data_IF_286125592986
#
_entry.id   IF_286125592986
#
_cell.length_a   1.000
_cell.length_b   1.000
_cell.length_c   1.000
_cell.angle_alpha   90.00
_cell.angle_beta   90.00
_cell.angle_gamma   90.00
#
_symmetry.space_group_name_H-M   'P 1'
#
loop_
_entity.id
_entity.type
_entity.pdbx_description
1 polymer ?
#
# COMPACT_ATOMS: atom_id res chain seq x y z
N UNK A 1 -4.69 6.59 24.23
CA UNK A 1 -3.40 6.61 23.46
C UNK A 1 -2.87 7.76 23.23
N UNK A 2 -1.95 7.79 23.10
CA UNK A 2 -0.59 8.82 23.22
C UNK A 2 -0.57 9.44 21.66
N UNK A 3 -1.55 9.91 20.89
CA UNK A 3 -1.84 10.45 19.56
C UNK A 3 -0.33 11.41 19.31
N UNK A 4 0.06 10.20 18.54
CA UNK A 4 1.30 10.68 17.58
C UNK A 4 1.34 12.23 17.29
N UNK A 5 2.73 13.19 18.09
CA UNK A 5 2.62 14.42 17.79
C UNK A 5 2.84 14.43 16.26
N UNK A 6 2.46 15.84 16.13
CA UNK A 6 2.48 16.70 14.49
C UNK A 6 3.69 16.34 13.64
N UNK A 7 4.53 16.66 14.62
CA UNK A 7 6.17 16.51 14.23
C UNK A 7 6.66 15.21 14.38
N UNK A 8 6.45 14.29 14.96
CA UNK A 8 6.64 12.79 14.74
C UNK A 8 5.98 12.46 13.05
N UNK A 9 4.36 12.75 13.45
CA UNK A 9 3.93 12.05 11.85
C UNK A 9 4.64 13.08 10.79
N UNK A 10 4.99 14.10 10.59
CA UNK A 10 5.65 14.59 9.45
C UNK A 10 7.19 14.10 9.21
N UNK A 11 7.75 13.56 10.73
CA UNK A 11 9.60 13.35 10.46
C UNK A 11 9.13 11.39 9.51
N UNK A 12 7.96 10.54 10.15
CA UNK A 12 7.94 9.04 9.25
C UNK A 12 7.45 9.62 7.86
N UNK A 13 6.62 11.00 7.59
CA UNK A 13 5.90 10.64 6.19
C UNK A 13 7.33 11.08 5.79
N UNK A 14 8.65 12.25 5.93
CA UNK A 14 9.26 12.19 5.26
C UNK A 14 10.45 11.03 5.32
N UNK A 15 10.28 10.42 6.26
CA UNK A 15 11.11 9.18 5.93
C UNK A 15 10.86 8.48 5.21
N UNK A 16 9.37 8.55 5.46
CA UNK A 16 8.82 7.09 4.03
C UNK A 16 8.49 7.47 2.69
N UNK A 17 8.30 8.56 2.44
CA UNK A 17 9.12 9.34 1.20
C UNK A 17 10.32 9.16 0.54
N UNK A 18 11.27 9.47 1.49
CA UNK A 18 12.65 9.41 0.91
C UNK A 18 13.20 8.16 0.87
N UNK A 19 12.72 6.98 0.82
CA UNK A 19 12.32 5.45 1.36
C UNK A 19 12.15 4.50 0.20
N UNK A 20 10.93 5.31 -0.52
CA UNK A 20 10.01 4.80 -1.35
C UNK A 20 10.81 4.85 -2.35
N UNK A 21 10.47 3.68 -3.31
CA UNK A 21 11.14 3.60 -4.65
C UNK A 21 11.21 4.37 -5.78
N UNK A 22 9.57 5.02 -5.65
CA UNK A 22 9.35 5.92 -6.79
C UNK A 22 8.18 7.20 -6.05
N UNK A 23 8.88 8.57 -5.41
CA UNK A 23 8.42 9.40 -4.77
C UNK A 23 6.85 9.76 -5.34
N UNK A 24 6.77 9.44 -6.52
CA UNK A 24 5.02 9.37 -6.92
C UNK A 24 4.00 7.83 -6.22
N UNK A 25 4.53 7.26 -6.58
CA UNK A 25 3.78 5.98 -5.80
C UNK A 25 3.69 6.21 -4.16
N UNK A 26 4.80 6.79 -3.87
CA UNK A 26 4.88 6.91 -2.01
C UNK A 26 3.03 8.04 -1.87
N UNK A 27 3.21 9.37 -2.80
CA UNK A 27 2.41 10.14 -2.83
C UNK A 27 0.65 9.45 -3.28
N UNK A 28 1.07 8.64 -4.58
CA UNK A 28 -0.42 8.09 -4.71
C UNK A 28 -1.21 6.60 -3.68
N UNK A 29 -0.04 5.86 -3.32
CA UNK A 29 -0.62 4.57 -2.60
C UNK A 29 -0.57 5.08 -1.12
N UNK A 30 1.35 4.90 -0.66
CA UNK A 30 1.29 5.00 0.87
C UNK A 30 0.42 6.02 1.63
N UNK A 31 0.73 7.04 0.83
CA UNK A 31 0.41 7.73 1.85
C UNK A 31 -1.23 8.02 1.75
N UNK A 32 -1.66 7.14 1.00
CA UNK A 32 -3.55 7.25 1.36
C UNK A 32 -3.73 5.75 1.38
N UNK A 33 -3.28 4.80 1.75
CA UNK A 33 -3.19 3.90 2.55
C UNK A 33 -3.07 3.87 3.88
N UNK A 34 -2.39 4.57 4.48
CA UNK A 34 -1.51 5.00 5.82
C UNK A 34 -3.13 6.11 6.19
N UNK A 35 -3.51 6.54 5.57
CA UNK A 35 -4.92 8.07 6.03
C UNK A 35 -5.90 6.96 6.00
N UNK A 36 -6.16 6.05 5.04
CA UNK A 36 -7.30 5.31 4.98
C UNK A 36 -7.33 4.24 5.91
N UNK A 37 -5.99 4.07 6.22
CA UNK A 37 -6.14 2.42 7.29
C UNK A 37 -6.66 3.35 9.06
N UNK A 38 -5.48 4.49 9.18
CA UNK A 38 -5.93 5.30 10.25
C UNK A 38 -7.95 5.36 10.43
N UNK A 39 -8.53 5.88 9.63
CA UNK A 39 -9.58 6.16 9.36
C UNK A 39 -10.60 4.83 9.88
N UNK A 40 -10.17 3.64 9.25
CA UNK A 40 -10.90 2.23 9.32
C UNK A 40 -10.10 1.67 10.56
N UNK A 41 -8.98 2.02 11.68
CA UNK A 41 -8.67 1.46 12.74
C UNK A 41 -9.82 2.22 13.68
N UNK A 42 -9.91 3.86 13.45
CA UNK A 42 -10.57 4.01 14.22
C UNK A 42 -12.64 3.57 13.99
N UNK A 43 -12.78 3.05 13.16
CA UNK A 43 -14.11 2.49 13.15
C UNK A 43 -14.09 1.53 13.88
N UNK A 44 -13.04 0.55 14.14
CA UNK A 44 -13.25 -0.90 14.52
C UNK A 44 -12.69 -1.08 16.18
N UNK A 45 -12.29 -0.11 16.58
CA UNK A 45 -11.44 0.37 18.11
C UNK A 45 -9.84 -0.34 17.71
N UNK A 46 -9.65 -0.52 16.28
CA UNK A 46 -8.34 -1.05 16.45
C UNK A 46 -7.38 0.01 16.83
N UNK A 47 -5.68 -0.31 16.97
CA UNK A 47 -4.88 0.85 17.17
C UNK A 47 -4.63 1.58 15.68
N UNK A 48 -4.69 3.12 15.86
CA UNK A 48 -5.14 3.31 14.44
C UNK A 48 -3.55 4.30 14.20
N UNK A 49 -3.08 4.47 15.31
CA UNK A 49 -1.20 4.62 14.93
C UNK A 49 -0.62 3.94 14.56
N UNK A 50 -0.61 2.14 14.99
CA UNK A 50 -0.31 1.18 14.57
C UNK A 50 -0.62 0.86 12.88
N UNK A 51 -1.62 1.37 12.53
CA UNK A 51 -2.17 0.76 11.80
C UNK A 51 -1.52 2.24 10.12
N UNK A 52 -1.68 3.26 10.78
CA UNK A 52 -1.30 4.59 10.10
C UNK A 52 0.01 4.10 9.68
N UNK A 53 0.81 4.23 10.85
CA UNK A 53 2.25 3.80 10.29
C UNK A 53 2.79 2.61 9.57
N UNK A 54 2.15 1.67 10.14
CA UNK A 54 2.22 0.19 8.68
C UNK A 54 2.01 0.29 7.20
N UNK A 55 0.41 1.24 7.12
CA UNK A 55 -0.22 1.60 5.77
C UNK A 55 0.85 2.55 5.32
N UNK A 56 1.58 3.27 6.10
CA UNK A 56 2.72 4.14 5.68
C UNK A 56 4.12 3.79 4.73
N UNK A 57 4.13 2.21 5.82
CA UNK A 57 5.89 1.92 5.66
C UNK A 57 5.58 0.29 4.82
N UNK A 58 4.37 -0.03 4.40
CA UNK A 58 4.37 -1.14 4.16
C UNK A 58 5.37 -1.64 2.70
N UNK A 59 5.07 -1.42 2.16
CA UNK A 59 5.85 -1.06 0.51
C UNK A 59 7.66 -0.11 0.50
N UNK A 60 7.93 0.08 1.62
CA UNK A 60 9.45 0.74 1.44
C UNK A 60 10.65 -0.76 0.95
N UNK A 61 9.85 -1.99 1.02
CA UNK A 61 10.93 -3.00 0.53
C UNK A 61 11.05 -2.89 -0.90
N UNK A 62 10.52 -2.10 -1.29
CA UNK A 62 10.35 -2.44 -3.01
C UNK A 62 11.94 -1.61 -3.48
N UNK A 63 12.49 -0.04 -2.40
CA UNK A 63 12.76 0.85 -2.65
C UNK A 63 14.48 -0.11 -2.42
N UNK A 64 14.64 -1.38 -1.85
CA UNK A 64 15.90 -1.97 -1.59
C UNK A 64 15.92 -2.76 -2.90
N UNK A 65 17.22 -3.38 -2.64
CA UNK A 65 17.83 -4.29 -3.55
C UNK A 65 17.47 -5.73 -2.90
N UNK A 66 16.62 -6.74 -3.78
CA UNK A 66 15.54 -7.90 -3.72
C UNK A 66 14.97 -8.06 -4.21
N UNK A 67 14.28 -9.52 -4.11
CA UNK A 67 13.20 -9.93 -5.20
C UNK A 67 12.09 -9.50 -4.44
N UNK A 68 11.22 -9.00 -5.54
CA UNK A 68 9.71 -8.37 -4.85
C UNK A 68 9.16 -8.89 -4.23
N UNK A 69 8.75 -10.28 -4.18
CA UNK A 69 7.75 -11.56 -3.26
C UNK A 69 8.27 -11.45 -1.97
N UNK A 70 9.54 -10.47 -1.87
CA UNK A 70 9.97 -10.51 -0.24
C UNK A 70 10.10 -8.81 0.22
N UNK A 71 9.42 -8.38 -0.75
CA UNK A 71 8.83 -6.93 -0.01
C UNK A 71 8.71 -6.37 1.33
N UNK A 72 7.56 -7.46 2.11
CA UNK A 72 7.46 -6.99 3.23
C UNK A 72 8.26 -7.62 3.98
N UNK A 73 9.00 -8.51 3.96
CA UNK A 73 10.06 -8.76 5.00
C UNK A 73 11.31 -7.64 4.93
N UNK A 74 11.50 -6.84 4.04
CA UNK A 74 12.80 -5.34 3.67
C UNK A 74 11.58 -4.38 4.33
N UNK A 75 10.88 -3.87 3.95
CA UNK A 75 9.89 -2.95 4.96
C UNK A 75 9.63 -3.33 6.28
N UNK A 76 9.26 -4.77 6.89
CA UNK A 76 9.19 -4.93 8.10
C UNK A 76 10.50 -4.60 8.99
N UNK A 77 11.89 -4.60 8.40
CA UNK A 77 13.09 -4.09 9.04
C UNK A 77 13.52 -2.96 8.75
N UNK A 78 13.05 -2.23 7.88
CA UNK A 78 13.07 -0.63 7.27
C UNK A 78 12.73 0.01 8.47
N UNK A 79 11.04 -0.41 8.39
CA UNK A 79 10.30 0.22 9.77
C UNK A 79 10.32 0.13 11.05
N UNK A 80 10.68 -1.38 11.44
CA UNK A 80 11.60 -1.68 12.69
C UNK A 80 12.76 -0.79 13.12
N UNK A 81 13.63 -0.74 12.33
CA UNK A 81 14.84 0.02 12.49
C UNK A 81 14.61 1.71 13.42
N UNK A 82 13.53 1.93 12.04
CA UNK A 82 13.34 3.23 11.91
C UNK A 82 12.57 3.63 13.40
N UNK A 83 11.95 3.18 13.59
CA UNK A 83 10.79 3.24 15.00
C UNK A 83 11.39 2.73 16.32
N UNK A 84 12.49 1.76 16.32
CA UNK A 84 13.36 1.65 17.18
C UNK A 84 14.61 3.12 17.31
N UNK A 85 14.84 3.35 16.34
CA UNK A 85 15.57 4.85 16.19
C UNK A 85 15.11 5.85 17.27
N UNK A 86 13.42 6.15 17.01
CA UNK A 86 12.65 6.95 17.65
C UNK A 86 12.28 6.78 19.33
N UNK A 87 12.58 5.57 19.30
CA UNK A 87 11.95 4.87 21.25
C UNK A 87 11.25 4.30 21.09
N UNK A 88 10.22 3.93 19.78
CA UNK A 88 8.79 3.39 20.45
C UNK A 88 9.14 1.60 20.87
N UNK A 89 8.62 1.43 22.00
CA UNK A 89 8.15 0.42 22.55
C UNK A 89 8.72 -0.70 22.03
N UNK A 90 9.28 -1.97 22.15
CA UNK A 90 8.91 -3.26 21.45
C UNK A 90 8.25 -3.72 20.72
N UNK A 91 7.10 -3.76 22.08
CA UNK A 91 5.37 -4.47 21.86
C UNK A 91 5.00 -3.44 20.32
N UNK A 92 4.91 -2.19 20.79
CA UNK A 92 4.74 -1.45 19.51
C UNK A 92 5.28 -1.55 18.19
N UNK A 93 6.36 -1.75 18.06
CA UNK A 93 7.32 -1.64 16.88
C UNK A 93 6.51 -3.93 16.18
N UNK A 94 6.24 -4.41 17.37
CA UNK A 94 6.11 -5.52 17.35
C UNK A 94 4.52 -5.54 16.32
N UNK A 95 3.48 -4.53 16.68
CA UNK A 95 2.26 -4.70 16.01
C UNK A 95 2.68 -3.98 14.67
N UNK A 96 2.68 -3.03 14.36
CA UNK A 96 3.72 -2.62 13.34
C UNK A 96 4.18 -3.41 12.28
N UNK A 97 4.99 -4.22 13.00
CA UNK A 97 6.15 -5.10 11.86
C UNK A 97 4.74 -6.12 11.58
N UNK A 98 3.82 -6.72 12.45
CA UNK A 98 2.77 -8.08 12.14
C UNK A 98 2.17 -7.18 11.07
N UNK A 99 1.42 -6.37 11.10
CA UNK A 99 0.68 -5.97 10.07
C UNK A 99 1.60 -5.38 8.42
N UNK A 100 2.64 -4.79 8.60
CA UNK A 100 3.41 -4.98 7.05
C UNK A 100 3.73 -6.38 6.72
N UNK A 101 3.58 -7.63 7.75
CA UNK A 101 4.12 -8.66 7.02
C UNK A 101 2.96 -9.59 6.48
N UNK A 102 1.71 -9.06 6.83
CA UNK A 102 0.69 -9.93 6.37
C UNK A 102 -0.24 -8.91 5.59
N UNK A 103 -0.17 -7.80 5.32
CA UNK A 103 -0.42 -6.73 4.32
C UNK A 103 -1.31 -7.23 3.21
N UNK A 104 0.21 -8.49 2.15
CA UNK A 104 -0.08 -8.80 1.01
C UNK A 104 -0.74 -10.48 1.45
N UNK A 105 -1.83 -10.72 1.95
CA UNK A 105 -2.49 -12.01 2.41
C UNK A 105 -3.80 -12.28 2.59
N UNK A 106 -4.07 -13.23 2.02
CA UNK A 106 -6.15 -13.70 2.84
C UNK A 106 -5.94 -13.13 4.36
N UNK A 107 -6.53 -12.72 5.01
CA UNK A 107 -6.44 -13.01 6.54
C UNK A 107 -7.96 -13.53 7.22
N UNK A 108 -8.01 -13.95 7.71
CA UNK A 108 -9.50 -14.42 8.59
C UNK A 108 -9.49 -13.74 9.59
N UNK A 109 -10.61 -12.58 10.00
CA UNK A 109 -10.49 -11.18 10.53
C UNK A 109 -10.90 -12.28 12.07
N UNK A 110 -11.42 -13.67 12.47
CA UNK A 110 -11.41 -14.07 13.80
C UNK A 110 -9.93 -14.20 14.24
N UNK A 111 -9.01 -14.59 13.28
CA UNK A 111 -7.42 -15.06 13.89
C UNK A 111 -6.83 -14.56 13.65
N UNK A 112 -6.59 -13.07 13.30
CA UNK A 112 -5.74 -11.82 13.69
C UNK A 112 -5.46 -10.83 14.04
N UNK A 113 -5.18 -10.00 14.67
CA UNK A 113 -4.86 -8.52 15.08
C UNK A 113 -5.89 -7.89 14.05
N UNK A 114 -6.42 -6.95 14.46
CA UNK A 114 -7.22 -6.01 13.92
C UNK A 114 -6.57 -5.19 13.14
N UNK A 115 -5.46 -4.31 13.10
CA UNK A 115 -4.56 -4.07 12.61
C UNK A 115 -3.92 -4.53 11.50
N UNK A 116 -3.61 -5.53 11.80
CA UNK A 116 -3.05 -6.67 10.58
C UNK A 116 -4.18 -6.84 9.57
N UNK A 117 -5.60 -6.98 9.91
CA UNK A 117 -6.62 -7.27 9.31
C UNK A 117 -7.02 -5.81 8.20
N UNK A 118 -7.33 -4.85 9.12
CA UNK A 118 -7.57 -3.28 8.47
C UNK A 118 -6.14 -2.85 7.56
N UNK A 119 -5.26 -3.04 7.68
CA UNK A 119 -3.76 -2.62 6.87
C UNK A 119 -3.98 -3.48 5.32
N UNK A 120 -4.23 -5.02 5.76
CA UNK A 120 -4.12 -5.54 4.47
C UNK A 120 -5.15 -5.42 3.28
N UNK A 121 -6.48 -5.61 4.34
CA UNK A 121 -7.83 -4.33 3.07
C UNK A 121 -7.95 -3.59 3.02
N UNK A 122 -7.30 -2.58 3.05
CA UNK A 122 -7.28 -1.13 3.18
C UNK A 122 -6.36 -1.28 1.57
N UNK A 123 -4.95 -1.20 2.52
CA UNK A 123 -4.40 -1.70 1.00
C UNK A 123 -4.73 -2.38 -0.03
N UNK A 124 -5.63 -3.67 0.16
CA UNK A 124 -5.93 -4.02 -1.22
C UNK A 124 -7.28 -3.54 -2.14
N UNK A 125 -8.05 -2.30 -0.97
CA UNK A 125 -9.15 -1.65 -1.64
C UNK A 125 -8.68 -0.29 -2.05
N UNK A 126 -7.25 -0.12 -1.70
CA UNK A 126 -6.66 1.06 -2.31
C UNK A 126 -6.42 0.85 -3.49
N UNK A 127 -5.73 -0.06 -3.78
CA UNK A 127 -5.48 -0.69 -5.33
C UNK A 127 -6.38 -0.18 -6.36
N UNK A 128 -7.80 -0.98 -5.67
CA UNK A 128 -8.74 -0.20 -6.96
C UNK A 128 -9.25 1.28 -7.07
N UNK A 129 -8.87 1.94 -6.06
CA UNK A 129 -9.26 3.49 -5.99
C UNK A 129 -7.87 4.35 -6.61
N UNK A 130 -6.58 4.06 -6.14
CA UNK A 130 -5.41 4.41 -6.90
C UNK A 130 -4.27 3.79 -7.59
N UNK A 131 -4.89 2.90 -8.27
CA UNK A 131 -4.58 1.71 -9.35
C UNK A 131 -3.41 2.52 -10.79
N UNK A 132 -3.64 3.91 -10.96
CA UNK A 132 -3.43 4.71 -11.69
C UNK A 132 -1.66 4.80 -11.05
N UNK A 133 -1.39 5.02 -10.56
CA UNK A 133 0.06 5.15 -9.68
C UNK A 133 0.45 3.39 -9.88
N UNK A 134 -0.17 2.58 -9.66
CA UNK A 134 0.57 1.42 -10.07
C UNK A 134 0.66 1.06 -11.61
N UNK A 135 0.05 1.48 -12.11
CA UNK A 135 0.29 1.64 -13.65
C UNK A 135 1.15 2.55 -13.46
N UNK A 136 1.45 3.27 -13.93
CA UNK A 136 2.93 4.33 -14.12
C UNK A 136 4.27 3.70 -13.63
N UNK A 137 3.88 3.32 -12.29
CA UNK A 137 5.52 2.48 -11.71
C UNK A 137 5.70 1.21 -12.70
N UNK A 138 4.59 0.41 -13.15
CA UNK A 138 4.87 -1.20 -13.97
C UNK A 138 5.41 -0.31 -15.07
N UNK A 139 4.86 0.81 -15.84
CA UNK A 139 5.01 1.21 -17.29
C UNK A 139 6.36 1.47 -16.95
N UNK A 140 7.09 2.06 -15.95
CA UNK A 140 8.36 2.39 -15.76
C UNK A 140 9.55 1.35 -15.71
N UNK A 141 8.81 0.38 -14.82
CA UNK A 141 9.13 -0.75 -14.86
C UNK A 141 9.97 -1.53 -16.05
N UNK A 142 8.92 -1.94 -16.59
CA UNK A 142 8.94 -2.48 -18.28
C UNK A 142 9.47 -1.44 -19.18
N UNK A 143 9.97 -0.85 -18.78
CA UNK A 143 10.77 0.16 -20.30
C UNK A 143 12.20 -0.81 -19.89
N UNK A 144 12.26 -1.56 -18.70
CA UNK A 144 13.61 -2.53 -18.53
C UNK A 144 13.62 -3.74 -19.65
N UNK A 145 12.80 -4.26 -19.49
CA UNK A 145 12.16 -5.71 -20.15
C UNK A 145 11.90 -6.31 -21.36
N UNK A 146 11.24 -5.44 -22.14
CA UNK A 146 9.81 -5.57 -23.25
C UNK A 146 10.25 -4.01 -24.22
N UNK A 147 9.60 -4.91 -25.41
CA UNK A 147 9.36 -3.82 -26.59
C UNK A 147 8.04 -2.93 -26.14
N UNK A 148 8.86 -1.23 -26.26
CA UNK A 148 7.72 -0.42 -26.15
C UNK A 148 6.31 -0.33 -26.85
N UNK A 149 5.95 -0.96 -27.78
CA UNK A 149 4.96 -0.99 -28.41
C UNK A 149 3.85 -2.35 -27.62
N UNK A 150 4.48 -3.29 -26.68
CA UNK A 150 3.67 -4.22 -25.71
C UNK A 150 3.33 -3.53 -24.76
N UNK A 151 3.91 -2.41 -24.13
CA UNK A 151 4.34 -2.25 -22.62
C UNK A 151 3.15 -2.08 -22.35
N UNK A 152 1.92 -1.41 -22.68
CA UNK A 152 0.37 -0.82 -22.12
C UNK A 152 -0.35 -2.36 -22.28
N UNK A 153 -0.30 -2.94 -23.09
CA UNK A 153 -0.97 -4.37 -22.83
C UNK A 153 -0.28 -4.72 -21.48
N UNK A 154 0.89 -5.53 -21.37
CA UNK A 154 1.31 -6.06 -20.55
C UNK A 154 0.96 -4.99 -19.10
N UNK A 155 0.88 -3.94 -18.74
CA UNK A 155 0.29 -3.32 -17.45
C UNK A 155 -1.52 -3.42 -17.35
N UNK A 156 -2.02 -3.73 -18.43
CA UNK A 156 -3.36 -3.70 -18.01
C UNK A 156 -3.96 -5.13 -18.17
N UNK A 157 -3.04 -6.21 -18.29
CA UNK A 157 -2.80 -7.78 -18.52
C UNK A 157 -2.40 -7.91 -16.79
N UNK A 158 -1.84 -6.94 -16.63
CA UNK A 158 -1.08 -6.97 -14.81
C UNK A 158 -1.99 -6.73 -14.25
N UNK A 159 -2.89 -5.82 -14.44
CA UNK A 159 -3.43 -4.71 -13.40
C UNK A 159 -4.85 -5.85 -12.94
N UNK A 160 -5.35 -6.36 -14.04
CA UNK A 160 -6.36 -7.16 -14.19
C UNK A 160 -6.18 -8.60 -13.63
N UNK A 161 -5.07 -9.52 -13.90
CA UNK A 161 -4.47 -10.46 -13.24
C UNK A 161 -3.87 -10.52 -11.27
N UNK A 162 -3.63 -9.46 -11.12
CA UNK A 162 -3.66 -8.66 -9.99
C UNK A 162 -4.60 -8.35 -9.12
N UNK A 163 -5.86 -7.56 -10.14
CA UNK A 163 -7.30 -7.53 -9.61
C UNK A 163 -8.01 -8.29 -8.53
N UNK A 164 -7.96 -9.71 -9.17
CA UNK A 164 -8.81 -11.10 -9.33
C UNK A 164 -8.13 -11.85 -7.57
N UNK A 165 -6.45 -11.22 -7.75
CA UNK A 165 -6.10 -11.71 -6.29
C UNK A 165 -6.18 -10.64 -5.30
N UNK A 166 -6.57 -9.19 -5.02
CA UNK A 166 -6.24 -8.36 -4.42
C UNK A 166 -7.52 -8.30 -4.06
N UNK A 167 -9.00 -8.55 -4.71
CA UNK A 167 -10.41 -8.60 -4.08
C UNK A 167 -10.29 -9.16 -3.00
N UNK A 168 -9.87 -10.65 -3.10
CA UNK A 168 -10.22 -11.30 -2.54
C UNK A 168 -9.52 -11.74 -1.36
N UNK A 169 -8.62 -10.67 -0.90
CA UNK A 169 -8.43 -10.19 0.54
C UNK A 169 -9.09 -9.46 1.51
N UNK A 170 -10.20 -8.41 0.95
CA UNK A 170 -11.30 -7.52 1.50
C UNK A 170 -12.00 -8.19 2.02
N UNK A 171 -12.20 -9.02 3.22
CA UNK A 171 -13.09 -10.04 3.48
C UNK A 171 -14.41 -9.74 4.45
N UNK A 172 -14.11 -8.54 5.05
CA UNK A 172 -14.58 -7.48 6.08
C UNK A 172 -15.78 -7.31 5.22
N UNK A 173 -17.42 -7.21 5.53
CA UNK A 173 -18.13 -6.24 4.84
C UNK A 173 -18.39 -4.93 4.68
N UNK A 174 -18.41 -4.46 5.78
CA UNK A 174 -18.08 -2.97 5.80
C UNK A 174 -16.76 -2.47 5.05
N UNK A 175 -15.48 -2.78 5.54
CA UNK A 175 -14.09 -2.06 4.35
C UNK A 175 -14.47 -2.77 3.22
N UNK A 176 -15.37 -3.87 2.10
CA UNK A 176 -15.65 -4.08 1.10
C UNK A 176 -16.66 -2.64 0.69
N UNK A 177 -17.76 -2.45 1.46
CA UNK A 177 -18.88 -1.62 1.06
C UNK A 177 -17.80 -0.68 0.81
N UNK A 178 -16.60 0.22 1.47
CA UNK A 178 -16.14 1.23 1.17
C UNK A 178 -15.37 1.53 -0.23
N UNK A 179 -15.17 0.51 -0.88
CA UNK A 179 -14.68 0.30 -1.95
C UNK A 179 -14.90 -0.52 -3.17
N UNK A 180 -16.81 -1.16 -2.80
CA UNK A 180 -17.55 -1.65 -4.25
C UNK A 180 -17.43 -1.03 -4.95
N UNK A 181 -18.16 0.48 -5.12
CA UNK A 181 -17.78 1.43 -6.13
C UNK A 181 -16.55 1.27 -7.50
N UNK A 182 -14.95 1.27 -6.52
CA UNK A 182 -14.00 1.34 -6.85
C UNK A 182 -13.78 -0.03 -7.68
N UNK A 183 -13.97 -1.07 -6.83
CA UNK A 183 -13.95 -2.44 -7.53
C UNK A 183 -15.02 -2.62 -9.05
N UNK A 184 -16.17 -2.23 -8.81
CA UNK A 184 -17.35 -2.45 -9.88
C UNK A 184 -16.92 -1.22 -11.17
N UNK A 185 -15.93 -0.60 -10.79
CA UNK A 185 -15.51 0.58 -11.98
C UNK A 185 -14.25 -0.21 -12.48
N UNK A 186 -13.22 -0.85 -11.84
CA UNK A 186 -11.93 -1.22 -11.88
C UNK A 186 -11.78 -1.46 -13.48
N UNK A 187 -12.51 -2.31 -13.78
CA UNK A 187 -12.66 -3.56 -14.86
C UNK A 187 -12.49 -2.01 -16.42
N UNK A 188 -13.60 -1.60 -16.44
CA UNK A 188 -14.03 -0.58 -17.50
C UNK A 188 -12.64 0.70 -17.70
N UNK A 189 -11.98 1.15 -16.33
CA UNK A 189 -11.39 2.17 -16.17
C UNK A 189 -10.03 1.47 -17.15
N UNK A 190 -9.58 0.18 -16.81
CA UNK A 190 -8.50 -0.52 -17.29
C UNK A 190 -8.82 -0.13 -18.83
N UNK A 191 -9.38 -0.93 -19.16
CA UNK A 191 -9.72 -1.04 -20.35
C UNK A 191 -9.81 0.24 -21.24
N UNK A 192 -9.76 1.51 -21.14
CA UNK A 192 -9.75 2.76 -21.37
C UNK A 192 -8.50 2.94 -21.03
N UNK A 193 -7.78 2.77 -20.16
CA UNK A 193 -6.13 3.47 -19.28
C UNK A 193 -5.29 3.67 -20.05
N UNK A 194 -4.86 4.76 -20.72
CA UNK A 194 -3.80 5.27 -21.24
C UNK A 194 -2.31 5.74 -20.28
N UNK A 195 -1.35 5.33 -19.88
CA UNK A 195 -0.28 5.78 -19.22
C UNK A 195 0.52 6.60 -19.84
N UNK A 196 0.97 6.70 -21.22
CA UNK A 196 0.99 7.78 -21.68
C UNK A 196 0.74 9.11 -21.71
N UNK A 197 -0.79 9.06 -21.61
CA UNK A 197 -1.68 10.58 -21.50
C UNK A 197 -1.20 10.84 -19.82
N UNK A 198 -1.39 9.79 -18.59
CA UNK A 198 -0.92 10.29 -17.97
C UNK A 198 0.16 10.61 -17.25
N UNK A 199 1.53 10.23 -17.80
CA UNK A 199 3.00 10.49 -17.67
C UNK A 199 2.87 12.19 -18.40
N UNK A 200 2.26 12.52 -19.65
CA UNK A 200 2.19 13.83 -20.07
C UNK A 200 1.19 14.84 -19.23
N UNK A 201 0.66 14.09 -18.39
CA UNK A 201 -0.04 15.45 -18.00
C UNK A 201 0.83 15.70 -16.15
N UNK A 202 1.90 15.61 -16.38
CA UNK A 202 3.17 15.66 -15.40
C UNK A 202 3.00 14.67 -14.05
N UNK A 203 2.38 13.39 -13.90
CA UNK A 203 2.93 12.26 -13.27
C UNK A 203 4.21 11.73 -13.69
N UNK A 204 5.05 12.01 -13.21
CA UNK A 204 6.29 11.44 -13.34
C UNK A 204 6.76 10.24 -12.12
#
# INVERSE_FOLDING_TARGET
>A
MPNLSTRLRTHLRDFARNSSQDGLYFMLHEEKVASDSEKVAELFDADSEVCWIAGLTHDLGYGQPGKSQTHHLRSQKIASKKLHDLGFSPDFVGRVNNAILHHDSVLDPSKFPLEDVVVCQVDAGSFFKYYKGMAIWLYHMMIRDGEPSQRMEMVRSYLLSHSEETESYITMPEIRRMYEEEIGKFRRRIDVLDVAKLIDHGYR
#
